data_IF_202194955054
#
_entry.id   IF_202194955054
#
_cell.length_a   1.000
_cell.length_b   1.000
_cell.length_c   1.000
_cell.angle_alpha   90.00
_cell.angle_beta   90.00
_cell.angle_gamma   90.00
#
_symmetry.space_group_name_H-M   'P 1'
#
loop_
_entity.id
_entity.type
_entity.pdbx_description
1 polymer ?
#
# COMPACT_ATOMS: atom_id res chain seq x y z
N UNK A 1 -26.42 13.85 -19.85
CA UNK A 1 -25.71 12.93 -19.38
C UNK A 1 -24.80 12.89 -20.19
N UNK A 2 -23.24 13.23 -19.58
CA UNK A 2 -21.86 13.61 -19.60
C UNK A 2 -21.63 12.14 -19.56
N UNK A 3 -20.74 11.54 -20.55
CA UNK A 3 -20.15 10.31 -21.27
C UNK A 3 -18.58 10.63 -20.64
N UNK A 4 -18.34 10.51 -19.36
CA UNK A 4 -17.54 10.97 -18.37
C UNK A 4 -16.09 10.31 -19.28
N UNK A 5 -15.05 11.28 -20.18
CA UNK A 5 -14.05 10.76 -20.89
C UNK A 5 -13.09 10.05 -20.47
N UNK A 6 -13.32 9.86 -19.37
CA UNK A 6 -12.04 8.76 -18.39
C UNK A 6 -12.92 7.43 -18.18
N UNK A 7 -14.05 6.96 -18.98
CA UNK A 7 -14.16 5.85 -18.71
C UNK A 7 -14.15 5.26 -20.24
N UNK A 8 -13.61 4.31 -20.43
CA UNK A 8 -13.54 2.93 -19.56
C UNK A 8 -11.71 2.70 -19.50
N UNK A 9 -10.99 4.19 -19.43
CA UNK A 9 -9.26 3.95 -19.46
C UNK A 9 -8.65 3.60 -18.06
N UNK A 10 -9.67 4.64 -17.50
CA UNK A 10 -9.22 4.70 -15.99
C UNK A 10 -9.16 3.04 -14.87
N UNK A 11 -10.09 2.19 -15.72
CA UNK A 11 -10.23 0.88 -14.68
C UNK A 11 -8.87 0.08 -15.22
N UNK A 12 -8.77 0.01 -16.69
CA UNK A 12 -8.27 -0.46 -17.69
C UNK A 12 -6.62 -0.21 -16.88
N UNK A 13 -6.57 0.96 -16.78
CA UNK A 13 -5.29 1.48 -16.11
C UNK A 13 -4.74 0.79 -14.74
N UNK A 14 -5.78 1.39 -14.14
CA UNK A 14 -5.60 0.47 -12.20
C UNK A 14 -5.64 -0.94 -12.62
N UNK A 15 -6.25 -1.69 -13.38
CA UNK A 15 -6.12 -3.00 -13.02
C UNK A 15 -4.68 -3.46 -14.08
N UNK A 16 -4.21 -2.95 -14.63
CA UNK A 16 -2.40 -2.72 -15.29
C UNK A 16 -1.28 -2.45 -14.46
N UNK A 17 -1.97 -1.73 -13.91
CA UNK A 17 -1.35 -1.08 -12.56
C UNK A 17 -0.78 -2.12 -11.59
N UNK A 18 -2.48 -3.04 -11.21
CA UNK A 18 -2.04 -4.02 -10.62
C UNK A 18 -1.38 -5.58 -10.99
N UNK A 19 -1.43 -5.64 -12.25
CA UNK A 19 -0.99 -6.66 -12.40
C UNK A 19 0.87 -6.72 -12.59
N UNK A 20 0.89 -5.18 -13.16
CA UNK A 20 2.80 -4.61 -13.05
C UNK A 20 3.17 -4.88 -12.24
N UNK A 21 2.25 -4.48 -10.63
CA UNK A 21 2.90 -4.53 -9.52
C UNK A 21 3.10 -5.81 -8.70
N UNK A 22 2.56 -6.56 -9.01
CA UNK A 22 2.17 -8.55 -8.60
C UNK A 22 3.43 -9.02 -9.17
N UNK A 23 3.46 -8.78 -10.54
CA UNK A 23 4.23 -9.61 -10.77
C UNK A 23 6.11 -10.02 -10.78
N UNK A 24 6.88 -8.84 -10.07
CA UNK A 24 8.01 -9.24 -9.82
C UNK A 24 7.96 -9.21 -8.32
N UNK A 25 7.13 -9.12 -7.36
CA UNK A 25 6.96 -9.64 -6.02
C UNK A 25 7.68 -10.77 -5.81
N UNK A 26 7.42 -12.35 -6.99
CA UNK A 26 8.03 -13.84 -6.10
C UNK A 26 9.60 -13.02 -6.72
N UNK A 27 10.02 -12.40 -7.39
CA UNK A 27 11.52 -12.53 -7.50
C UNK A 27 12.43 -11.61 -6.24
N UNK A 28 11.76 -10.61 -6.31
CA UNK A 28 11.94 -9.32 -4.60
C UNK A 28 11.99 -10.40 -3.39
N UNK A 29 10.77 -11.15 -3.42
CA UNK A 29 11.63 -12.12 -1.85
C UNK A 29 12.32 -13.45 -2.02
N UNK A 30 12.50 -13.16 -3.09
CA UNK A 30 13.88 -14.43 -2.94
C UNK A 30 15.23 -13.65 -2.23
N UNK A 31 15.05 -12.41 -3.39
CA UNK A 31 15.71 -11.03 -3.37
C UNK A 31 16.29 -10.88 -1.37
N UNK A 32 15.16 -11.26 -0.77
CA UNK A 32 15.15 -10.78 0.84
C UNK A 32 15.19 -8.85 1.23
N UNK A 33 14.51 -8.67 -0.36
CA UNK A 33 13.92 -7.31 -0.31
C UNK A 33 12.43 -6.91 0.52
N UNK A 34 12.62 -6.86 1.90
CA UNK A 34 11.24 -6.67 2.09
C UNK A 34 10.91 -5.11 2.06
N UNK A 35 11.56 -3.85 2.12
CA UNK A 35 10.79 -3.03 1.38
C UNK A 35 10.10 -2.66 0.65
N UNK A 36 10.94 -3.25 -0.77
CA UNK A 36 10.45 -3.60 -2.20
C UNK A 36 9.64 -4.29 -2.16
N UNK A 37 9.41 -4.99 -1.55
CA UNK A 37 7.94 -6.42 -1.26
C UNK A 37 6.73 -5.60 -1.14
N UNK A 38 6.96 -4.37 0.35
CA UNK A 38 5.39 -3.64 0.76
C UNK A 38 5.51 -2.45 0.07
N UNK A 39 6.22 -2.35 -0.92
CA UNK A 39 5.89 -1.11 -1.55
C UNK A 39 4.85 -1.24 -2.97
N UNK A 40 5.51 -2.65 -3.23
CA UNK A 40 4.91 -3.52 -4.68
C UNK A 40 3.01 -3.74 -3.69
N UNK A 41 3.01 -4.04 -2.64
CA UNK A 41 1.75 -4.41 -2.31
C UNK A 41 1.51 -3.49 -1.99
N UNK A 42 1.47 -2.63 -1.31
CA UNK A 42 0.80 -1.53 -0.99
C UNK A 42 0.36 -0.29 -2.30
N UNK A 43 1.02 -0.47 -3.34
CA UNK A 43 0.64 -0.08 -4.67
C UNK A 43 -0.02 -0.88 -5.54
N UNK A 44 -0.08 -2.22 -5.58
CA UNK A 44 -0.86 -3.43 -6.03
C UNK A 44 -2.41 -3.31 -5.33
N UNK A 45 -2.52 -3.04 -3.78
CA UNK A 45 -3.74 -2.84 -3.02
C UNK A 45 -4.62 -1.13 -3.37
N UNK A 46 -3.70 0.09 -3.79
CA UNK A 46 -4.19 0.96 -4.06
C UNK A 46 -4.66 0.79 -5.28
N UNK A 47 -4.09 -0.06 -6.29
CA UNK A 47 -4.26 0.29 -8.14
C UNK A 47 -5.85 -0.54 -7.87
N UNK A 48 -6.12 -2.13 -7.00
CA UNK A 48 -7.30 -2.42 -7.02
C UNK A 48 -8.55 -2.23 -6.47
N UNK A 49 -8.29 -0.96 -5.43
CA UNK A 49 -9.09 -0.09 -4.92
C UNK A 49 -9.70 0.62 -5.47
N UNK A 50 -8.68 1.44 -6.71
CA UNK A 50 -9.25 2.62 -7.26
C UNK A 50 -10.32 1.94 -8.51
N UNK A 51 -9.66 0.93 -9.31
CA UNK A 51 -10.00 -0.22 -9.94
C UNK A 51 -11.53 -0.43 -9.63
N UNK A 52 -11.58 -1.46 -8.34
CA UNK A 52 -13.18 -1.94 -7.59
C UNK A 52 -14.50 -0.98 -7.72
N UNK A 53 -13.81 0.85 -7.08
CA UNK A 53 -14.19 1.80 -7.35
C UNK A 53 -14.90 2.91 -8.18
N UNK A 54 -14.37 3.00 -9.25
CA UNK A 54 -14.09 2.68 -10.61
C UNK A 54 -15.29 1.70 -11.23
N UNK A 55 -15.31 0.61 -10.55
CA UNK A 55 -16.07 -0.34 -11.46
C UNK A 55 -17.56 0.01 -10.69
N UNK A 56 -17.76 -0.19 -8.99
CA UNK A 56 -19.03 0.13 -8.69
C UNK A 56 -19.66 1.59 -8.39
N UNK A 57 -18.87 2.50 -8.51
CA UNK A 57 -19.46 3.77 -8.67
C UNK A 57 -19.65 4.49 -10.30
N UNK A 58 -19.43 3.51 -11.05
CA UNK A 58 -19.27 3.99 -12.50
C UNK A 58 -20.61 4.47 -12.72
N UNK A 59 -21.79 4.61 -12.59
CA UNK A 59 -22.88 4.82 -12.91
C UNK A 59 -23.78 5.48 -11.64
N UNK A 60 -23.29 5.50 -10.54
CA UNK A 60 -24.28 5.90 -9.36
C UNK A 60 -23.12 6.71 -8.20
N UNK A 61 -23.88 7.25 -7.59
CA UNK A 61 -23.09 8.13 -6.09
C UNK A 61 -23.49 7.97 -5.13
N UNK A 62 -24.54 6.90 -5.38
CA UNK A 62 -24.89 6.20 -3.89
C UNK A 62 -24.22 5.41 -3.45
N UNK A 63 -24.57 4.99 -2.05
CA UNK A 63 -23.61 4.25 -1.07
C UNK A 63 -24.11 2.98 -1.60
N UNK A 64 -24.02 1.98 -2.20
CA UNK A 64 -24.60 0.63 -2.41
C UNK A 64 -24.03 -0.36 -1.78
N UNK A 65 -22.29 -0.67 -1.69
CA UNK A 65 -21.80 -0.97 -0.90
C UNK A 65 -21.05 -0.52 0.21
N UNK A 66 -21.87 -0.10 1.78
CA UNK A 66 -21.23 0.66 2.87
C UNK A 66 -20.32 -0.11 3.65
N UNK A 67 -20.18 -1.01 3.82
CA UNK A 67 -19.02 -2.24 4.23
C UNK A 67 -17.46 -2.05 3.02
N UNK A 68 -17.55 -2.15 2.04
CA UNK A 68 -16.67 -1.79 0.92
C UNK A 68 -16.03 -0.49 0.94
N UNK A 69 -16.70 0.50 0.93
CA UNK A 69 -16.47 1.77 1.52
C UNK A 69 -15.85 1.92 1.93
N UNK A 70 -15.88 1.52 3.72
CA UNK A 70 -15.05 1.75 4.94
C UNK A 70 -14.10 0.56 4.58
N UNK A 71 -13.93 -0.26 4.22
CA UNK A 71 -12.32 -1.22 3.77
C UNK A 71 -12.20 -0.38 2.84
N UNK A 72 -12.23 0.47 1.94
CA UNK A 72 -11.38 1.32 0.91
C UNK A 72 -11.00 2.50 1.24
N UNK A 73 -11.38 3.31 2.21
CA UNK A 73 -11.04 4.34 2.83
C UNK A 73 -9.74 4.06 3.89
N UNK A 74 -10.11 2.32 4.47
CA UNK A 74 -8.85 2.57 5.30
C UNK A 74 -7.72 2.00 4.12
N UNK A 75 -7.88 1.02 3.03
CA UNK A 75 -7.04 0.87 1.94
C UNK A 75 -6.30 2.27 1.51
N UNK A 76 -6.96 3.01 1.31
CA UNK A 76 -6.37 4.64 0.87
C UNK A 76 -5.84 5.25 1.84
N UNK A 77 -6.06 5.01 3.09
CA UNK A 77 -5.61 5.78 4.06
C UNK A 77 -4.17 4.89 4.65
N UNK A 78 -4.15 3.58 4.51
CA UNK A 78 -3.05 2.81 4.54
C UNK A 78 -1.95 3.06 3.71
N UNK A 79 -2.63 3.00 2.46
CA UNK A 79 -1.28 2.97 1.43
C UNK A 79 -0.70 4.33 1.19
N UNK A 80 -1.27 5.89 1.90
CA UNK A 80 -0.72 6.82 1.85
C UNK A 80 0.49 7.18 2.64
N UNK A 81 0.48 6.14 4.11
CA UNK A 81 1.38 6.16 4.59
C UNK A 81 2.18 4.93 4.33
N UNK A 82 1.62 4.06 4.04
CA UNK A 82 2.90 2.43 3.50
C UNK A 82 3.41 2.66 2.25
N UNK A 83 3.11 3.45 1.33
CA UNK A 83 3.70 3.92 0.05
C UNK A 83 5.19 4.54 0.75
N UNK A 84 5.29 5.77 1.45
CA UNK A 84 6.47 6.22 1.61
C UNK A 84 7.05 5.49 3.11
N UNK A 85 6.66 4.91 3.83
CA UNK A 85 7.02 4.30 4.92
C UNK A 85 8.00 2.67 3.88
N UNK A 86 7.38 2.41 2.78
CA UNK A 86 8.21 0.89 2.38
C UNK A 86 9.42 1.53 1.43
N UNK A 87 9.46 2.83 1.13
CA UNK A 87 10.19 4.20 0.33
C UNK A 87 11.13 4.35 1.19
N UNK A 88 11.02 4.33 2.84
CA UNK A 88 12.42 4.67 3.58
C UNK A 88 13.44 3.80 4.05
N UNK A 89 12.49 2.20 4.10
CA UNK A 89 13.11 1.54 4.53
C UNK A 89 13.64 0.68 3.20
N UNK A 90 13.86 1.14 1.57
CA UNK A 90 14.02 0.85 0.71
C UNK A 90 15.65 1.92 0.31
N UNK A 91 15.66 3.47 0.69
CA UNK A 91 16.77 4.28 1.20
C UNK A 91 17.18 4.02 1.96
N UNK A 92 16.69 3.31 3.18
CA UNK A 92 18.00 2.63 4.32
C UNK A 92 18.68 1.58 3.89
N UNK A 93 18.21 0.71 3.51
CA UNK A 93 18.59 -0.60 2.55
C UNK A 93 20.13 -0.03 1.90
N UNK A 94 19.46 0.90 0.88
CA UNK A 94 20.64 1.65 0.31
C UNK A 94 21.69 2.22 0.60
N UNK A 95 21.16 3.24 1.38
CA UNK A 95 22.49 3.64 2.22
C UNK A 95 23.28 2.83 3.07
N UNK A 96 22.84 1.64 3.72
CA UNK A 96 23.67 0.78 4.44
C UNK A 96 24.94 0.02 3.20
N UNK A 97 24.27 -0.46 1.68
CA UNK A 97 25.23 -0.84 0.64
C UNK A 97 26.21 0.54 0.26
N UNK A 98 25.63 1.61 0.48
CA UNK A 98 26.69 2.47 -0.13
C UNK A 98 27.73 3.23 0.41
N UNK A 99 27.57 2.49 2.19
CA UNK A 99 28.48 3.04 3.11
C UNK A 99 29.08 2.40 3.87
N UNK A 100 29.62 0.34 2.39
CA UNK A 100 29.98 -0.37 2.19
C UNK A 100 29.80 -1.19 3.36
N UNK A 101 29.10 -0.57 4.93
CA UNK A 101 28.75 -1.54 6.06
C UNK A 101 27.68 -3.15 5.64
N UNK A 102 28.22 -3.39 4.18
CA UNK A 102 27.75 -4.83 3.94
C UNK A 102 28.22 -5.87 3.93
N UNK A 103 29.78 -5.55 3.95
CA UNK A 103 30.92 -6.66 4.24
C UNK A 103 30.79 -7.55 5.30
N UNK A 104 29.68 -7.95 6.25
CA UNK A 104 29.61 -8.78 6.96
C UNK A 104 28.18 -8.87 7.53
N UNK A 105 26.98 -8.39 7.10
CA UNK A 105 25.70 -8.22 7.20
C UNK A 105 25.21 -10.15 7.22
N UNK A 106 25.06 -10.24 8.82
CA UNK A 106 24.76 -11.58 9.61
C UNK A 106 23.34 -11.92 9.07
N UNK A 107 22.79 -13.35 9.32
CA UNK A 107 21.34 -13.48 9.02
C UNK A 107 20.21 -13.08 10.01
N UNK A 108 21.41 -12.94 11.19
CA UNK A 108 20.33 -11.99 12.66
C UNK A 108 19.84 -10.32 11.90
N UNK A 109 21.63 -9.97 11.18
CA UNK A 109 20.72 -7.87 10.90
C UNK A 109 19.83 -8.38 9.47
N UNK A 110 19.51 -9.43 8.95
CA UNK A 110 18.42 -9.47 7.79
C UNK A 110 17.28 -9.49 8.69
N UNK A 111 17.49 -10.30 9.64
CA UNK A 111 15.65 -10.55 10.11
C UNK A 111 15.06 -9.50 10.95
N UNK A 112 16.20 -9.15 11.74
CA UNK A 112 16.20 -7.63 12.46
C UNK A 112 15.72 -6.37 11.66
N UNK A 113 16.21 -6.25 10.29
CA UNK A 113 15.94 -5.49 8.87
C UNK A 113 14.45 -5.52 9.02
N UNK A 114 13.90 -6.74 8.47
CA UNK A 114 12.64 -7.39 7.83
C UNK A 114 11.57 -6.69 8.96
N UNK A 115 12.08 -7.38 10.35
CA UNK A 115 11.32 -6.84 11.31
C UNK A 115 10.77 -5.55 11.63
N UNK A 116 11.83 -4.92 11.53
CA UNK A 116 11.67 -3.02 11.21
C UNK A 116 11.09 -2.65 10.06
N UNK A 117 11.36 -3.43 8.82
CA UNK A 117 10.66 -2.88 7.71
C UNK A 117 8.96 -3.37 8.20
N UNK A 118 8.68 -4.39 8.34
CA UNK A 118 7.43 -4.99 9.15
C UNK A 118 6.89 -4.11 9.84
N UNK A 119 7.72 -3.63 10.98
CA UNK A 119 7.04 -3.11 12.03
C UNK A 119 6.59 -1.78 11.65
N UNK A 120 7.59 -0.73 10.88
CA UNK A 120 7.40 0.48 9.90
C UNK A 120 5.90 0.74 9.60
N UNK A 121 6.14 -0.71 8.39
CA UNK A 121 5.17 -0.63 7.08
C UNK A 121 3.68 -1.09 7.72
N UNK A 122 3.16 -1.73 8.75
CA UNK A 122 2.11 -2.23 9.39
C UNK A 122 1.85 -1.88 10.81
N UNK A 123 2.60 -1.36 11.20
CA UNK A 123 2.24 -0.34 12.75
C UNK A 123 1.75 1.05 12.53
N UNK A 124 2.62 1.82 11.37
CA UNK A 124 2.15 3.19 11.15
C UNK A 124 0.50 3.02 10.80
N UNK A 125 0.01 2.06 9.57
CA UNK A 125 -0.89 1.99 9.10
C UNK A 125 -1.98 1.73 9.63
N UNK A 126 -1.85 0.38 11.17
CA UNK A 126 -2.92 0.24 12.03
C UNK A 126 -2.49 1.43 13.47
N UNK A 127 -1.92 2.18 13.49
CA UNK A 127 -1.93 3.38 14.60
C UNK A 127 -2.95 4.47 13.76
N UNK A 128 -2.89 4.98 12.56
CA UNK A 128 -3.84 5.87 11.97
C UNK A 128 -5.22 5.18 11.79
N UNK A 129 -5.62 3.67 11.66
CA UNK A 129 -6.72 3.30 11.13
C UNK A 129 -7.59 3.17 12.44
N UNK A 130 -6.64 3.08 13.79
CA UNK A 130 -7.15 2.74 15.16
C UNK A 130 -7.74 4.24 15.60
N UNK A 131 -6.56 5.26 15.18
CA UNK A 131 -6.99 6.62 15.50
C UNK A 131 -8.37 7.21 14.66
N UNK A 132 -8.12 6.94 12.99
CA UNK A 132 -9.68 7.10 12.58
C UNK A 132 -10.99 6.21 13.23
N UNK A 133 -10.89 5.21 13.71
CA UNK A 133 -11.75 4.15 14.52
C UNK A 133 -11.91 5.29 15.65
N UNK A 134 -11.42 5.68 16.36
CA UNK A 134 -11.59 6.54 17.79
C UNK A 134 -12.51 8.15 17.27
N UNK A 135 -12.17 8.66 16.04
CA UNK A 135 -12.81 9.76 15.71
C UNK A 135 -14.26 9.25 15.35
N UNK A 136 -14.49 8.51 14.94
CA UNK A 136 -15.87 7.66 14.49
C UNK A 136 -16.47 7.18 15.65
N UNK A 137 -16.23 6.77 16.41
CA UNK A 137 -16.62 6.58 18.33
C UNK A 137 -17.14 7.28 19.11
N UNK A 138 -16.93 8.97 18.31
CA UNK A 138 -17.00 9.89 19.35
C UNK A 138 -18.54 10.41 18.68
N UNK A 139 -19.41 10.18 19.33
CA UNK A 139 -21.06 10.71 18.77
C UNK A 139 -20.70 12.09 18.63
N UNK A 140 -20.91 12.86 17.54
CA UNK A 140 -21.82 14.21 17.35
C UNK A 140 -22.39 14.53 18.61
N UNK A 141 -21.95 15.59 19.79
CA UNK A 141 -22.41 16.28 20.96
C UNK A 141 -23.38 17.18 19.33
#
# INVERSE_FOLDING_TARGET
MALDATYPLFPIFSFLGFILSITPLPWHLQAWNSGTVYFMMWSALACLNMFINSIVWADNARNTAPIWCEISIRIMLGSAVGIPASSLCINRRLYKIANAQAVAITRSEKIKGILVDTAVCVLFPLVYLVMGCIRRARPSI
#
